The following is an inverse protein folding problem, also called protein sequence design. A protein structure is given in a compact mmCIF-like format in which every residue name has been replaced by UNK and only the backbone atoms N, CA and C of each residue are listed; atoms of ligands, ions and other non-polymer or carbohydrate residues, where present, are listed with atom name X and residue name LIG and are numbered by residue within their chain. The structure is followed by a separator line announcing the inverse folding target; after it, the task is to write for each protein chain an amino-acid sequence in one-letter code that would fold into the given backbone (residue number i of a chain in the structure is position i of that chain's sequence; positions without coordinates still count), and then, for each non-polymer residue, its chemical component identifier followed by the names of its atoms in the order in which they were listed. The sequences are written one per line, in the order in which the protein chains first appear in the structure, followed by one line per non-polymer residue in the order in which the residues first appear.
data_IF_739017870032
#
_entry.id   IF_739017870032
#
_cell.length_a   1.000
_cell.length_b   1.000
_cell.length_c   1.000
_cell.angle_alpha   90.00
_cell.angle_beta   90.00
_cell.angle_gamma   90.00
#
_symmetry.space_group_name_H-M   'P 1'
#
loop_
_entity.id
_entity.type
_entity.pdbx_description
1 polymer ?
#
# COMPACT_ATOMS: atom_id res chain seq x y z
N UNK A 1 -10.35 33.04 -5.60
CA UNK A 1 -9.48 33.09 -6.60
C UNK A 1 -8.59 31.88 -6.36
N UNK A 2 -9.44 30.42 -7.44
CA UNK A 2 -8.85 29.42 -7.92
C UNK A 2 -7.77 29.36 -8.46
N UNK A 3 -7.00 28.78 -7.81
CA UNK A 3 -5.33 28.79 -8.48
C UNK A 3 -5.05 27.55 -9.02
N UNK A 4 -5.07 27.09 -10.19
CA UNK A 4 -5.05 26.25 -10.67
C UNK A 4 -3.44 25.80 -10.97
N UNK A 5 -3.09 24.92 -10.16
CA UNK A 5 -1.44 24.31 -10.19
C UNK A 5 -1.67 23.50 -11.57
N UNK A 6 -1.13 23.52 -12.57
CA UNK A 6 -0.33 22.67 -13.71
C UNK A 6 0.25 21.89 -13.11
N UNK A 7 0.07 20.85 -12.59
CA UNK A 7 0.69 19.50 -12.74
C UNK A 7 0.86 18.80 -13.68
N UNK A 8 2.75 19.28 -14.22
CA UNK A 8 2.60 18.39 -15.87
C UNK A 8 3.01 17.19 -14.96
N UNK A 9 2.75 16.17 -16.11
CA UNK A 9 1.93 14.77 -16.49
C UNK A 9 3.35 13.39 -16.45
N UNK A 10 4.46 14.36 -16.43
CA UNK A 10 5.70 13.47 -17.03
C UNK A 10 6.40 12.81 -15.74
N UNK A 11 6.09 12.42 -14.57
CA UNK A 11 6.37 11.96 -13.75
C UNK A 11 6.19 10.61 -13.02
N UNK A 12 5.32 9.57 -13.86
CA UNK A 12 4.85 8.40 -13.59
C UNK A 12 5.42 7.69 -14.68
N UNK A 13 6.31 7.44 -15.10
CA UNK A 13 6.76 5.93 -15.66
C UNK A 13 8.17 5.39 -14.61
N UNK A 14 7.03 4.29 -13.39
CA UNK A 14 7.79 2.97 -12.79
C UNK A 14 8.22 1.88 -13.89
N UNK A 15 9.45 2.30 -14.03
CA UNK A 15 10.50 1.45 -14.76
C UNK A 15 11.43 0.39 -13.85
N UNK A 16 10.72 -0.56 -13.10
CA UNK A 16 11.46 -1.68 -12.07
C UNK A 16 11.98 -2.47 -13.89
N UNK A 17 13.32 -2.37 -13.70
CA UNK A 17 13.95 -3.04 -14.92
C UNK A 17 14.62 -4.32 -13.60
N UNK A 18 14.08 -5.15 -13.70
CA UNK A 18 14.87 -5.98 -12.46
C UNK A 18 16.14 -6.71 -14.02
N UNK A 19 17.00 -6.33 -13.89
CA UNK A 19 18.07 -6.56 -14.87
C UNK A 19 18.57 -8.46 -13.83
N UNK A 20 18.23 -9.16 -15.06
CA UNK A 20 18.70 -10.73 -14.46
C UNK A 20 20.24 -10.39 -14.04
N UNK A 21 21.05 -11.11 -12.70
CA UNK A 21 22.37 -10.77 -12.53
C UNK A 21 22.99 -12.18 -13.09
N UNK A 22 23.85 -11.27 -14.12
CA UNK A 22 24.54 -12.07 -14.83
C UNK A 22 25.60 -13.13 -13.95
N UNK A 23 25.56 -14.62 -14.06
CA UNK A 23 26.60 -15.19 -12.76
C UNK A 23 28.42 -14.55 -13.31
N UNK A 24 28.86 -13.60 -12.46
CA UNK A 24 30.62 -13.38 -13.23
C UNK A 24 30.60 -11.90 -12.94
N UNK A 25 29.44 -11.21 -11.47
CA UNK A 25 30.28 -10.11 -11.33
C UNK A 25 31.39 -10.70 -9.96
N UNK A 26 32.45 -10.01 -10.70
CA UNK A 26 33.52 -10.27 -9.26
C UNK A 26 33.71 -9.43 -7.90
N UNK A 27 33.29 -10.10 -6.98
CA UNK A 27 33.37 -9.68 -5.71
C UNK A 27 34.08 -8.46 -5.26
N UNK A 28 33.76 -7.58 -5.39
CA UNK A 28 34.71 -6.31 -5.57
C UNK A 28 35.09 -5.80 -4.12
N UNK A 29 36.02 -6.48 -3.62
CA UNK A 29 36.21 -6.47 -1.87
C UNK A 29 35.92 -4.95 -1.81
N UNK A 30 35.84 -4.73 -0.14
CA UNK A 30 36.01 -3.63 0.49
C UNK A 30 37.15 -2.36 0.23
N UNK A 31 36.19 -1.46 -0.98
CA UNK A 31 36.81 -0.50 -1.41
C UNK A 31 36.68 0.29 -0.25
N UNK A 32 37.91 0.94 0.12
CA UNK A 32 37.88 2.55 1.36
C UNK A 32 36.98 3.66 0.33
N UNK A 33 36.23 3.91 1.35
CA UNK A 33 35.40 5.09 1.12
C UNK A 33 36.15 6.47 1.44
N UNK A 34 36.63 7.28 0.90
CA UNK A 34 37.17 8.59 1.24
C UNK A 34 35.95 9.40 1.56
N UNK A 35 34.80 9.26 0.53
CA UNK A 35 33.62 10.27 1.21
C UNK A 35 32.16 9.42 0.09
N UNK A 36 31.16 9.46 0.68
CA UNK A 36 30.11 9.01 0.15
C UNK A 36 29.12 9.72 -0.78
N UNK A 37 30.03 10.99 -0.56
CA UNK A 37 29.40 12.06 -1.41
C UNK A 37 29.61 11.67 -2.96
N UNK A 38 28.87 12.50 -3.66
CA UNK A 38 29.15 13.05 -5.36
C UNK A 38 29.70 14.37 -5.87
N UNK A 39 30.30 14.71 -6.79
CA UNK A 39 30.44 15.82 -7.00
C UNK A 39 29.70 15.60 -8.78
N UNK A 40 29.47 14.44 -8.98
CA UNK A 40 28.62 14.29 -10.57
C UNK A 40 27.94 15.20 -10.98
N UNK A 41 27.30 15.90 -9.55
CA UNK A 41 25.67 16.59 -10.16
C UNK A 41 25.99 18.33 -9.70
N UNK A 42 27.28 17.96 -9.55
CA UNK A 42 27.17 19.59 -8.81
C UNK A 42 27.31 20.04 -7.52
N UNK A 43 27.10 21.01 -7.03
CA UNK A 43 27.39 21.64 -5.96
C UNK A 43 25.70 21.35 -4.79
N UNK A 44 25.80 20.65 -3.53
CA UNK A 44 24.71 20.60 -3.08
C UNK A 44 23.19 21.86 -3.75
N UNK A 45 22.10 21.21 -3.46
CA UNK A 45 21.38 22.35 -3.91
C UNK A 45 20.19 23.16 -2.69
N UNK A 46 21.28 23.56 -1.91
CA UNK A 46 20.94 24.38 -0.64
C UNK A 46 21.47 25.60 -0.90
N UNK A 47 20.55 26.66 -0.34
CA UNK A 47 20.91 28.34 -0.13
C UNK A 47 22.05 28.12 0.44
N UNK A 48 23.07 29.28 0.23
CA UNK A 48 24.36 29.54 1.06
C UNK A 48 24.10 29.66 2.05
N UNK A 49 24.43 29.13 3.12
CA UNK A 49 24.96 29.35 4.54
C UNK A 49 23.13 28.27 5.33
N UNK A 50 22.80 27.55 4.53
CA UNK A 50 21.96 26.61 4.67
C UNK A 50 22.72 25.91 5.73
N UNK A 51 21.88 24.98 6.95
CA UNK A 51 22.09 24.04 7.79
C UNK A 51 22.02 22.58 7.51
N UNK A 52 21.16 22.79 6.44
CA UNK A 52 21.13 20.85 5.67
C UNK A 52 22.78 20.71 5.11
N UNK A 53 23.38 21.46 4.23
CA UNK A 53 24.52 20.97 4.10
C UNK A 53 25.42 20.87 5.04
N UNK A 54 25.38 21.51 6.23
CA UNK A 54 26.07 21.20 7.50
C UNK A 54 25.78 19.33 7.57
N UNK A 55 24.40 18.89 7.84
CA UNK A 55 23.96 17.79 8.46
C UNK A 55 24.42 16.39 6.92
N UNK A 56 24.31 17.20 5.87
CA UNK A 56 24.87 16.24 5.05
C UNK A 56 26.38 16.04 5.04
N UNK A 57 27.32 16.72 4.92
CA UNK A 57 28.19 16.78 5.38
C UNK A 57 28.68 16.00 6.59
N UNK A 58 28.01 16.21 7.44
CA UNK A 58 28.19 15.48 9.43
C UNK A 58 27.84 13.86 8.55
N UNK A 59 26.67 13.42 7.89
CA UNK A 59 26.31 12.09 7.44
C UNK A 59 27.41 11.73 6.68
N UNK A 60 27.68 12.79 5.54
CA UNK A 60 28.95 11.87 4.67
C UNK A 60 30.53 11.44 5.84
N UNK A 61 30.58 12.30 6.90
CA UNK A 61 31.80 11.79 7.52
C UNK A 61 31.41 10.84 8.58
N UNK A 62 30.55 10.38 8.53
CA UNK A 62 29.75 9.75 9.53
C UNK A 62 29.96 8.23 8.82
N UNK A 63 29.16 8.09 7.31
CA UNK A 63 29.06 7.00 6.66
C UNK A 63 30.28 6.80 6.16
N UNK A 64 31.56 7.45 6.09
CA UNK A 64 33.25 7.69 5.86
C UNK A 64 33.60 6.53 7.11
N UNK A 65 33.28 7.36 8.74
CA UNK A 65 33.89 6.74 9.30
C UNK A 65 33.49 5.01 9.63
N UNK A 66 32.44 4.80 9.22
CA UNK A 66 31.66 3.88 9.40
C UNK A 66 32.00 2.72 8.31
N UNK A 67 31.94 2.89 7.18
CA UNK A 67 33.07 1.78 5.64
C UNK A 67 31.72 1.39 5.25
N UNK A 68 30.26 1.42 5.43
CA UNK A 68 28.96 0.82 4.84
C UNK A 68 29.03 0.63 3.74
N UNK A 69 28.87 -1.22 2.86
CA UNK A 69 28.76 -1.14 1.98
C UNK A 69 27.84 -0.27 1.05
N UNK A 70 28.53 0.52 0.17
CA UNK A 70 26.90 1.65 -0.73
C UNK A 70 26.30 0.54 -0.85
N UNK A 71 25.81 -0.40 -1.53
CA UNK A 71 25.06 -1.26 -1.92
C UNK A 71 24.11 -1.86 -1.22
N UNK A 72 24.27 -2.00 0.19
CA UNK A 72 23.29 -2.02 1.71
C UNK A 72 22.82 -0.67 2.12
N UNK A 73 23.33 0.35 1.48
CA UNK A 73 23.04 1.69 2.60
C UNK A 73 21.93 2.03 1.42
N UNK A 74 20.73 2.34 1.65
CA UNK A 74 19.50 3.01 1.82
C UNK A 74 19.28 4.16 2.20
N UNK A 75 19.30 5.80 1.19
CA UNK A 75 18.82 6.59 1.53
C UNK A 75 17.22 6.87 1.04
N UNK A 76 16.71 7.11 2.23
CA UNK A 76 14.97 7.30 1.96
C UNK A 76 14.28 8.72 2.11
N UNK A 77 14.49 9.58 1.35
CA UNK A 77 14.19 10.92 1.45
C UNK A 77 12.98 11.64 1.32
N UNK A 78 12.30 12.30 2.12
CA UNK A 78 10.77 13.10 2.38
C UNK A 78 10.93 14.22 0.67
N UNK A 79 9.57 14.46 0.61
CA UNK A 79 9.70 16.01 -0.07
C UNK A 79 9.90 16.81 1.03
N UNK A 80 10.98 17.98 0.69
CA UNK A 80 11.47 19.22 0.92
C UNK A 80 12.90 19.68 0.39
N UNK A 81 13.65 20.65 1.20
CA UNK A 81 15.18 21.12 0.96
C UNK A 81 16.04 19.97 1.18
N UNK A 82 15.64 19.19 1.97
CA UNK A 82 17.01 17.73 2.38
C UNK A 82 16.33 16.79 1.49
N UNK A 83 15.46 16.55 0.98
CA UNK A 83 14.69 15.21 0.29
C UNK A 83 15.45 15.57 -1.27
N UNK A 84 16.06 16.74 -1.73
CA UNK A 84 17.20 16.34 -2.71
C UNK A 84 18.29 15.59 -2.66
N UNK A 85 18.77 15.63 -1.34
CA UNK A 85 20.11 15.61 -0.97
C UNK A 85 20.21 13.99 -1.55
N UNK A 86 19.45 12.81 -1.60
CA UNK A 86 19.86 11.53 -2.03
C UNK A 86 20.54 10.96 -3.23
N UNK A 87 20.50 12.16 -4.40
CA UNK A 87 21.10 11.76 -5.39
C UNK A 87 22.47 12.53 -5.83
N UNK A 88 22.96 12.84 -4.03
CA UNK A 88 24.26 13.38 -4.15
C UNK A 88 25.25 12.46 -3.31
N UNK A 89 24.84 11.21 -3.04
CA UNK A 89 24.89 10.22 -1.97
C UNK A 89 25.50 8.86 -3.12
N UNK A 90 26.64 8.27 -2.57
CA UNK A 90 26.91 6.74 -3.05
C UNK A 90 25.80 5.66 -2.56
N UNK A 91 24.70 5.58 -2.72
CA UNK A 91 23.68 4.54 -1.71
C UNK A 91 22.91 4.42 -2.90
N UNK A 92 22.16 3.31 -2.98
CA UNK A 92 20.75 3.34 -3.18
C UNK A 92 20.06 4.08 -2.69
N UNK A 93 18.89 4.57 -3.38
CA UNK A 93 18.15 6.23 -3.19
C UNK A 93 16.65 5.48 -3.07
N UNK A 94 15.82 6.11 -2.57
CA UNK A 94 14.35 6.17 -2.59
C UNK A 94 13.52 7.60 -1.94
N UNK A 95 13.29 8.45 -3.05
CA UNK A 95 12.65 9.57 -3.09
C UNK A 95 11.29 8.98 -3.09
N UNK A 96 10.62 9.60 -1.64
CA UNK A 96 9.13 9.25 -1.57
C UNK A 96 8.16 10.64 -1.49
N UNK A 97 7.07 9.80 -1.38
CA UNK A 97 5.46 11.01 -1.21
C UNK A 97 6.24 12.10 -0.32
N UNK A 98 5.49 13.05 0.38
CA UNK A 98 5.47 13.71 1.43
C UNK A 98 5.19 13.38 2.74
N UNK A 99 5.89 13.22 3.65
CA UNK A 99 5.34 12.79 4.85
C UNK A 99 5.22 11.02 4.48
N UNK A 100 5.69 10.32 4.05
CA UNK A 100 6.08 8.92 3.75
C UNK A 100 7.13 8.24 3.92
N UNK A 101 8.28 8.62 3.74
CA UNK A 101 9.63 7.87 3.61
C UNK A 101 9.99 6.86 4.80
N UNK A 102 9.28 7.13 6.10
CA UNK A 102 9.28 6.45 6.96
C UNK A 102 8.45 4.95 6.59
N UNK A 103 7.31 5.21 6.45
CA UNK A 103 6.79 4.11 5.60
C UNK A 103 7.47 3.25 4.40
N UNK A 104 7.92 3.84 3.30
CA UNK A 104 8.86 3.14 2.44
C UNK A 104 10.21 2.67 3.33
N UNK A 105 10.76 3.16 4.43
CA UNK A 105 11.53 2.82 5.07
C UNK A 105 11.36 1.71 5.47
N UNK A 106 10.32 0.86 6.45
CA UNK A 106 10.10 0.54 7.26
C UNK A 106 9.54 -0.71 5.88
N UNK A 107 9.47 -0.83 4.95
CA UNK A 107 8.95 -1.70 3.68
C UNK A 107 10.56 -2.38 3.27
N UNK A 108 11.43 -1.81 2.68
CA UNK A 108 12.75 -1.88 2.62
C UNK A 108 13.14 -2.46 4.05
N UNK A 109 13.59 -2.34 5.20
CA UNK A 109 14.06 -3.10 6.14
C UNK A 109 13.23 -4.45 6.52
N UNK A 110 11.88 -4.52 6.05
CA UNK A 110 11.32 -5.74 7.02
C UNK A 110 11.65 -6.68 5.39
N UNK A 111 11.66 -6.23 3.88
CA UNK A 111 11.28 -7.09 3.09
C UNK A 111 13.38 -7.28 3.37
N UNK A 112 14.23 -6.45 3.46
CA UNK A 112 15.54 -6.93 3.83
C UNK A 112 16.96 -6.13 4.67
N UNK A 113 16.55 -7.54 5.49
CA UNK A 113 16.92 -6.77 6.78
C UNK A 113 18.67 -6.44 7.28
N UNK A 114 19.43 -6.76 5.80
CA UNK A 114 20.29 -6.44 6.14
C UNK A 114 21.14 -5.13 5.46
N UNK A 115 19.89 -4.49 4.92
CA UNK A 115 20.20 -2.88 4.93
C UNK A 115 20.52 -2.05 6.28
N UNK A 116 21.33 -1.31 5.70
CA UNK A 116 21.12 0.08 6.88
C UNK A 116 20.59 1.20 6.04
N UNK A 117 19.41 1.32 6.50
CA UNK A 117 18.28 2.16 6.22
C UNK A 117 18.15 3.53 6.79
N UNK A 118 19.07 4.87 6.27
CA UNK A 118 18.50 6.31 6.85
C UNK A 118 17.80 6.91 5.83
N UNK A 119 16.67 7.56 6.92
CA UNK A 119 15.65 8.88 6.63
C UNK A 119 15.70 10.27 6.35
N UNK A 120 16.12 10.73 5.44
CA UNK A 120 16.30 11.88 5.97
C UNK A 120 14.57 12.98 5.00
N UNK A 121 14.15 13.44 6.47
CA UNK A 121 12.96 14.34 6.47
C UNK A 121 13.36 15.59 7.01
N UNK A 122 12.36 16.21 6.76
CA UNK A 122 12.20 17.92 7.05
C UNK A 122 11.22 17.54 8.43
N UNK A 123 11.06 19.01 9.30
CA UNK A 123 10.13 18.93 10.93
C UNK A 123 8.89 18.96 9.97
N UNK A 124 8.55 19.80 9.00
CA UNK A 124 7.65 19.42 8.26
C UNK A 124 6.88 18.14 7.58
N UNK A 125 7.67 17.24 7.08
CA UNK A 125 7.77 15.60 7.13
C UNK A 125 7.20 15.17 7.73
N UNK A 126 7.70 15.17 9.49
CA UNK A 126 7.00 14.50 10.29
C UNK A 126 5.61 15.13 11.21
N UNK A 127 5.48 16.42 10.35
CA UNK A 127 4.02 16.90 10.79
C UNK A 127 3.20 16.16 9.58
N UNK A 128 3.23 15.83 8.58
CA UNK A 128 2.26 15.25 7.90
C UNK A 128 2.55 14.02 7.87
N UNK A 129 3.69 13.63 8.04
CA UNK A 129 3.63 12.11 8.47
C UNK A 129 3.99 11.87 10.10
N UNK A 130 3.23 12.18 10.86
CA UNK A 130 3.09 11.70 12.52
C UNK A 130 2.85 10.67 12.47
N UNK A 131 1.73 10.33 11.96
CA UNK A 131 0.98 8.80 12.25
C UNK A 131 1.80 8.02 11.73
N UNK A 132 2.81 7.87 10.61
CA UNK A 132 4.26 7.01 10.42
C UNK A 132 5.20 7.08 11.39
N UNK A 133 5.44 8.00 11.82
CA UNK A 133 6.68 7.99 12.79
C UNK A 133 6.40 7.69 14.32
N UNK A 134 5.00 8.00 14.33
CA UNK A 134 4.45 6.66 15.85
C UNK A 134 4.34 5.71 15.36
N UNK A 135 4.12 5.30 14.19
CA UNK A 135 4.12 3.80 13.77
C UNK A 135 4.99 3.27 13.56
N UNK A 136 6.80 3.78 13.29
CA UNK A 136 7.79 3.33 13.56
C UNK A 136 8.46 3.27 14.79
N UNK A 137 8.28 4.43 15.25
CA UNK A 137 8.76 4.20 16.55
C UNK A 137 8.28 2.99 17.73
N UNK A 138 6.85 2.71 17.46
CA UNK A 138 6.23 1.94 17.72
C UNK A 138 6.73 0.62 17.70
N UNK A 139 7.10 0.24 16.18
CA UNK A 139 7.18 -0.72 15.59
C UNK A 139 8.88 -1.31 16.06
N UNK A 140 9.94 -0.20 16.27
CA UNK A 140 11.07 -0.29 16.40
C UNK A 140 12.00 -1.02 15.44
N UNK A 141 11.96 -0.89 14.32
CA UNK A 141 12.46 -1.96 13.12
C UNK A 141 13.69 -0.49 13.06
N UNK A 142 15.24 -1.30 13.11
CA UNK A 142 16.56 -0.84 12.54
C UNK A 142 16.77 0.40 11.59
N UNK A 143 15.84 1.37 11.84
CA UNK A 143 15.97 2.27 11.38
C UNK A 143 16.46 3.95 11.69
N UNK A 144 17.32 4.49 10.88
CA UNK A 144 17.91 5.97 11.40
C UNK A 144 16.68 7.27 10.76
N UNK A 145 16.33 7.64 11.91
CA UNK A 145 15.73 9.05 11.27
C UNK A 145 16.56 10.27 10.78
N UNK A 146 17.05 10.99 10.46
CA UNK A 146 17.69 12.15 10.93
C UNK A 146 16.73 13.71 10.24
N UNK A 147 15.92 14.45 10.49
CA UNK A 147 15.31 15.15 11.16
C UNK A 147 15.74 16.45 10.92
N UNK A 148 16.15 17.25 9.60
CA UNK A 148 16.80 18.55 9.46
C UNK A 148 15.51 19.69 9.58
N UNK A 149 15.81 20.05 10.77
CA UNK A 149 14.52 20.85 11.57
C UNK A 149 15.28 22.63 11.34
N UNK A 150 14.64 23.11 10.42
CA UNK A 150 14.58 24.87 10.28
C UNK A 150 13.24 25.31 10.20
N UNK A 151 12.62 25.05 11.23
CA UNK A 151 10.89 25.57 11.94
C UNK A 151 10.18 26.46 10.46
N UNK A 152 10.62 25.63 9.43
CA UNK A 152 9.44 26.03 8.57
C UNK A 152 9.43 25.38 7.08
N UNK A 153 8.49 25.76 6.28
CA UNK A 153 8.41 24.94 4.94
C UNK A 153 9.45 25.53 3.93
N UNK A 154 11.00 25.22 3.84
CA UNK A 154 11.19 25.91 3.07
C UNK A 154 11.41 25.61 1.82
N UNK A 155 11.08 24.79 1.07
CA UNK A 155 10.76 24.61 -0.02
C UNK A 155 9.16 25.06 -0.76
N UNK A 156 8.83 25.31 -0.48
CA UNK A 156 7.21 25.96 -0.34
C UNK A 156 7.17 27.56 -0.22
N UNK A 157 7.56 28.05 0.18
CA UNK A 157 8.04 29.38 0.16
C UNK A 157 8.17 30.03 1.93
N UNK A 158 8.30 29.07 2.63
CA UNK A 158 8.75 29.19 3.94
C UNK A 158 7.47 29.43 4.78
N UNK A 159 6.68 28.11 4.79
CA UNK A 159 5.60 28.68 5.78
C UNK A 159 5.38 28.09 7.51
N UNK A 160 4.66 28.04 8.05
CA UNK A 160 4.24 27.78 9.21
C UNK A 160 5.11 26.01 9.28
N UNK A 161 5.50 25.56 10.49
CA UNK A 161 5.96 23.55 10.36
C UNK A 161 5.33 23.61 12.23
N UNK A 162 5.26 22.24 12.33
CA UNK A 162 4.96 21.60 13.56
C UNK A 162 6.17 22.10 14.32
N UNK A 163 7.57 22.38 14.07
CA UNK A 163 8.20 22.83 15.53
C UNK A 163 8.30 24.21 15.34
N UNK A 164 7.82 24.94 14.25
CA UNK A 164 7.61 26.40 14.70
C UNK A 164 7.50 26.90 15.93
N UNK A 165 8.58 27.51 16.46
CA UNK A 165 8.99 28.06 18.14
C UNK A 165 7.43 29.45 17.70
N UNK A 166 6.66 29.24 19.05
CA UNK A 166 5.95 29.96 19.82
C UNK A 166 6.27 31.88 19.54
N UNK A 167 5.81 32.45 18.61
CA UNK A 167 6.43 33.77 18.28
C UNK A 167 7.01 33.81 16.63
N UNK A 168 6.90 32.66 16.48
CA UNK A 168 7.63 32.63 15.12
C UNK A 168 6.97 33.11 13.66
N UNK A 169 8.28 34.06 13.48
CA UNK A 169 7.00 34.76 12.06
C UNK A 169 7.29 34.17 10.54
N UNK A 170 6.34 33.72 9.86
CA UNK A 170 6.22 32.66 8.67
C UNK A 170 5.21 33.41 7.81
N UNK A 171 5.38 33.31 6.32
CA UNK A 171 4.41 33.91 5.74
C UNK A 171 2.79 33.52 6.07
N UNK A 172 2.65 32.53 6.93
CA UNK A 172 1.07 32.06 7.35
C UNK A 172 0.87 32.57 8.51
N UNK A 173 2.36 32.68 9.51
CA UNK A 173 2.12 33.51 10.70
C UNK A 173 2.77 34.57 10.73
N UNK A 174 1.75 35.63 10.14
CA UNK A 174 2.26 37.17 10.07
C UNK A 174 2.48 37.95 11.47
N UNK A 175 1.58 37.43 12.37
CA UNK A 175 1.27 37.83 13.53
C UNK A 175 2.54 37.26 14.82
N UNK A 176 3.10 35.99 14.50
CA UNK A 176 3.64 34.85 15.22
C UNK A 176 3.25 33.99 15.16
N UNK A 177 3.70 32.54 15.24
CA UNK A 177 3.08 31.12 15.86
C UNK A 177 2.54 31.22 17.64
N UNK A 178 1.31 31.22 17.29
CA UNK A 178 0.30 30.79 18.72
C UNK A 178 0.50 29.29 18.90
N UNK A 179 0.27 27.86 18.16
CA UNK A 179 0.41 27.25 18.40
C UNK A 179 1.72 26.64 19.10
N UNK A 180 1.22 25.75 20.18
CA UNK A 180 2.54 24.76 20.63
C UNK A 180 3.54 23.73 19.90
N UNK A 181 4.92 24.46 19.74
CA UNK A 181 5.66 23.43 18.67
C UNK A 181 5.75 22.11 19.14
N UNK A 182 5.84 20.97 18.25
CA UNK A 182 5.83 19.83 18.48
C UNK A 182 7.42 19.49 19.03
N UNK A 183 7.43 18.62 20.21
CA UNK A 183 8.81 18.29 20.72
C UNK A 183 8.75 16.50 20.18
N UNK A 184 9.44 16.38 18.59
CA UNK A 184 9.35 15.06 17.81
C UNK A 184 10.23 14.16 18.64
N UNK A 185 11.32 14.57 19.62
CA UNK A 185 11.90 13.58 20.24
C UNK A 185 11.21 12.71 21.41
N UNK A 186 10.14 13.62 21.96
CA UNK A 186 9.52 12.97 23.27
C UNK A 186 8.77 12.42 22.55
N UNK A 187 7.62 12.77 21.29
CA UNK A 187 6.99 11.90 20.91
C UNK A 187 7.34 10.75 20.59
N UNK A 188 8.20 10.51 19.96
CA UNK A 188 9.22 9.36 19.10
C UNK A 188 9.32 8.60 20.11
N UNK A 189 9.99 8.78 21.84
CA UNK A 189 10.47 8.56 22.55
C UNK A 189 8.89 7.64 23.27
N UNK A 190 7.85 8.73 23.48
CA UNK A 190 6.68 8.18 24.10
C UNK A 190 5.62 7.12 23.47
N UNK A 191 6.28 7.36 21.71
CA UNK A 191 5.42 6.39 20.85
C UNK A 191 6.23 5.00 20.76
N UNK A 192 7.65 5.00 21.26
CA UNK A 192 8.44 3.82 22.02
C UNK A 192 10.07 3.63 21.10
N UNK A 193 10.28 4.79 20.79
CA UNK A 193 11.58 5.05 19.75
C UNK A 193 12.71 4.31 21.12
N UNK A 194 13.71 3.79 20.84
CA UNK A 194 14.24 3.12 21.62
C UNK A 194 15.66 3.95 21.77
N UNK A 195 15.75 4.67 20.53
CA UNK A 195 17.14 5.78 20.37
C UNK A 195 16.65 7.29 20.10
N UNK A 196 16.50 8.45 20.53
CA UNK A 196 16.84 9.65 20.04
C UNK A 196 17.63 10.55 20.73
N UNK A 197 17.94 11.68 19.88
CA UNK A 197 19.09 12.77 19.92
C UNK A 197 18.07 14.14 19.56
N UNK A 198 18.57 14.84 20.19
CA UNK A 198 18.28 16.23 20.41
C UNK A 198 19.40 17.23 19.65
N UNK A 199 20.02 17.98 19.02
CA UNK A 199 21.43 18.76 18.58
C UNK A 199 20.94 19.97 17.65
N UNK A 200 22.20 20.29 17.24
CA UNK A 200 21.99 21.39 16.33
C UNK A 200 23.23 21.39 15.18
N UNK A 201 22.83 21.39 14.18
CA UNK A 201 23.77 21.30 13.14
C UNK A 201 25.09 22.09 12.67
N UNK A 202 25.86 22.72 14.08
CA UNK A 202 26.84 23.04 14.50
C UNK A 202 27.57 22.44 15.83
N UNK A 203 27.03 21.25 16.07
CA UNK A 203 27.49 20.12 16.94
C UNK A 203 28.79 19.90 16.66
N UNK A 204 29.57 20.15 17.21
CA UNK A 204 31.59 19.55 16.59
C UNK A 204 31.32 17.71 16.31
N UNK A 205 30.56 16.94 16.40
CA UNK A 205 30.71 15.37 17.13
C UNK A 205 29.00 14.89 16.45
N UNK A 206 28.74 16.39 15.82
CA UNK A 206 27.11 15.43 15.45
C UNK A 206 27.02 13.95 14.34
N UNK A 207 28.37 13.97 13.81
CA UNK A 207 28.57 12.51 12.86
C UNK A 207 28.86 11.62 13.75
N UNK A 208 29.66 11.65 15.04
CA UNK A 208 29.51 10.89 15.94
C UNK A 208 27.79 10.53 16.42
N UNK A 209 27.41 10.97 16.77
CA UNK A 209 25.83 11.05 17.03
C UNK A 209 25.15 10.41 16.17
N UNK A 210 25.62 10.66 14.62
CA UNK A 210 25.09 9.95 13.54
C UNK A 210 25.27 8.82 13.59
N UNK A 211 26.80 8.38 13.93
CA UNK A 211 26.67 7.07 14.01
C UNK A 211 26.29 5.94 15.15
N UNK A 212 26.21 6.81 16.28
CA UNK A 212 25.81 5.89 17.12
C UNK A 212 23.66 5.55 17.10
N UNK A 213 22.80 6.55 16.29
CA UNK A 213 21.72 6.64 16.27
C UNK A 213 21.45 5.40 14.92
N UNK A 214 22.91 5.38 13.70
CA UNK A 214 22.93 4.44 12.50
C UNK A 214 23.27 2.88 13.42
N UNK A 215 23.79 2.57 14.73
CA UNK A 215 24.24 1.44 14.78
C UNK A 215 23.82 1.02 15.66
N UNK A 216 22.72 1.75 16.66
CA UNK A 216 21.65 1.27 17.36
C UNK A 216 20.15 0.23 17.19
N UNK A 217 20.27 -1.12 17.63
CA UNK A 217 19.50 -2.18 17.19
C UNK A 217 17.93 -1.77 17.32
N UNK A 218 17.28 -0.10 16.80
CA UNK A 218 15.81 0.06 16.54
C UNK A 218 16.23 0.77 16.07
N UNK A 219 14.51 1.42 16.09
CA UNK A 219 14.29 2.96 15.85
C UNK A 219 15.00 4.18 16.06
N UNK A 220 15.71 4.65 15.80
CA UNK A 220 16.71 6.11 16.06
C UNK A 220 15.95 7.11 15.92
N UNK A 221 16.02 8.67 16.42
CA UNK A 221 15.50 9.87 15.62
C UNK A 221 17.22 10.65 16.35
N UNK A 222 17.04 11.32 15.48
CA UNK A 222 18.02 12.43 15.48
C UNK A 222 17.52 13.33 15.13
N UNK A 223 17.02 14.62 15.86
CA UNK A 223 16.52 16.14 15.56
C UNK A 223 17.39 16.90 15.67
N UNK A 224 17.68 17.26 14.36
CA UNK A 224 18.85 18.47 14.12
C UNK A 224 18.17 19.43 13.75
N UNK A 225 18.61 21.09 14.39
CA UNK A 225 17.87 21.86 14.59
C UNK A 225 18.82 22.97 13.66
N UNK A 226 18.36 23.57 12.31
CA UNK A 226 19.48 24.57 11.69
C UNK A 226 19.18 25.93 11.83
N UNK A 227 19.48 26.27 10.28
CA UNK A 227 19.34 27.28 10.15
C UNK A 227 18.79 27.55 8.21
N UNK A 228 16.95 27.75 8.25
CA UNK A 228 16.44 28.20 6.81
C UNK A 228 17.04 29.46 6.68
N UNK A 229 18.13 29.73 5.80
CA UNK A 229 19.21 31.03 5.19
C UNK A 229 17.69 32.00 4.80
N UNK A 230 17.15 31.46 3.99
CA UNK A 230 16.24 31.77 2.56
C UNK A 230 14.70 32.57 3.11
N UNK A 231 14.44 32.10 4.00
CA UNK A 231 13.07 32.32 4.53
C UNK A 231 13.08 32.29 6.11
N UNK A 232 12.92 31.60 7.17
CA UNK A 232 13.13 31.63 8.72
C UNK A 232 14.07 32.52 9.08
N UNK A 233 15.33 32.82 8.73
CA UNK A 233 16.21 33.53 8.83
C UNK A 233 15.68 35.30 9.26
N UNK A 234 15.80 35.58 7.62
CA UNK A 234 15.34 36.76 7.31
C UNK A 234 14.12 37.48 8.02
N UNK A 235 13.05 37.05 8.40
CA UNK A 235 11.67 37.08 9.26
C UNK A 235 12.10 37.15 10.73
N UNK A 236 12.94 36.12 11.01
CA UNK A 236 13.04 36.09 12.50
C UNK A 236 14.37 37.30 13.23
N UNK A 237 14.80 37.66 12.37
CA UNK A 237 16.13 37.59 13.09
C UNK A 237 17.51 37.10 13.35
N UNK A 238 16.81 35.55 12.73
CA UNK A 238 17.68 34.70 13.50
C UNK A 238 18.82 34.33 12.87
N UNK A 239 19.66 33.97 13.89
CA UNK A 239 20.72 33.57 13.26
C UNK A 239 21.85 32.44 14.01
N UNK A 240 23.12 31.61 13.71
CA UNK A 240 24.01 30.87 14.61
C UNK A 240 23.36 31.50 16.52
N UNK A 241 23.81 32.44 16.62
CA UNK A 241 23.96 32.87 17.90
C UNK A 241 22.34 32.66 18.86
N UNK A 242 21.10 32.83 18.21
CA UNK A 242 19.72 32.58 18.39
C UNK A 242 19.42 31.32 18.65
N UNK A 243 19.84 30.58 17.47
CA UNK A 243 19.77 29.29 17.53
C UNK A 243 20.49 28.17 18.94
N UNK A 244 21.54 29.04 19.10
CA UNK A 244 22.45 28.38 20.73
C UNK A 244 21.00 28.78 21.83
N UNK A 245 20.89 29.59 21.87
CA UNK A 245 19.81 30.93 22.47
C UNK A 245 18.80 29.94 22.87
N UNK A 246 18.16 29.49 21.51
CA UNK A 246 17.03 28.98 21.46
C UNK A 246 16.87 27.20 22.40
N UNK A 247 17.74 26.71 21.77
CA UNK A 247 18.15 25.37 22.15
C UNK A 247 18.25 24.93 23.67
N UNK A 248 19.03 26.26 24.14
CA UNK A 248 18.90 26.48 25.56
C UNK A 248 17.43 26.98 26.45
N UNK A 249 17.09 27.83 25.99
CA UNK A 249 16.14 28.31 26.45
C UNK A 249 14.19 27.85 25.70
N UNK A 250 14.36 27.01 25.02
CA UNK A 250 13.25 25.94 24.58
C UNK A 250 12.24 25.36 25.59
N UNK A 251 13.30 25.04 26.77
CA UNK A 251 12.34 24.28 27.83
C UNK A 251 12.41 22.81 27.47
N UNK A 252 13.13 22.35 26.16
CA UNK A 252 12.81 20.99 25.87
C UNK A 252 14.36 20.48 25.53
N UNK A 253 14.61 19.01 26.07
CA UNK A 253 15.83 18.58 26.17
C UNK A 253 16.37 18.36 25.41
N UNK A 254 17.98 18.59 25.41
CA UNK A 254 18.93 18.34 24.52
C UNK A 254 20.02 17.17 24.46
N UNK A 255 20.64 16.87 23.87
CA UNK A 255 21.38 16.02 23.94
C UNK A 255 20.47 14.52 23.39
N UNK A 256 20.94 13.54 23.95
CA UNK A 256 20.83 12.01 24.16
C UNK A 256 19.58 12.31 25.16
N UNK A 257 17.92 11.96 24.56
CA UNK A 257 16.80 12.00 25.40
C UNK A 257 16.14 10.70 25.61
N UNK A 258 16.33 9.61 24.86
CA UNK A 258 16.19 8.43 25.34
C UNK A 258 17.12 7.17 24.41
N UNK A 259 17.52 6.38 25.46
CA UNK A 259 18.26 5.32 25.06
C UNK A 259 18.10 3.91 25.60
N UNK A 260 17.19 3.01 25.19
CA UNK A 260 16.81 1.79 25.84
C UNK A 260 16.65 0.26 24.98
N UNK A 261 17.40 -0.62 25.81
CA UNK A 261 16.78 -1.66 25.34
C UNK A 261 15.67 -2.17 24.67
N UNK A 262 14.95 -2.47 23.70
CA UNK A 262 13.75 -3.50 22.86
C UNK A 262 14.44 -4.18 21.65
N UNK A 263 13.86 -5.31 21.77
CA UNK A 263 13.92 -6.25 20.75
C UNK A 263 13.52 -5.51 19.23
N UNK A 264 14.49 -5.38 18.21
CA UNK A 264 13.61 -5.25 16.99
C UNK A 264 12.67 -6.03 16.48
N UNK A 265 11.69 -5.28 15.76
CA UNK A 265 10.01 -6.05 15.20
C UNK A 265 10.82 -7.07 14.21
N UNK A 266 11.29 -6.55 13.37
CA UNK A 266 11.75 -7.59 11.87
C UNK A 266 12.52 -8.77 12.75
N UNK A 267 13.35 -8.75 13.69
CA UNK A 267 14.07 -9.84 13.95
C UNK A 267 12.72 -11.11 14.60
N UNK A 268 11.72 -10.40 15.72
CA UNK A 268 11.38 -11.08 16.30
C UNK A 268 9.92 -11.76 16.01
N UNK A 269 9.79 -10.56 14.61
CA UNK A 269 8.31 -10.99 13.33
C UNK A 269 9.07 -12.37 12.46
N UNK A 270 10.64 -12.71 12.20
CA UNK A 270 10.90 -13.59 11.53
C UNK A 270 11.31 -14.64 12.31
N UNK A 271 11.04 -14.40 13.36
CA UNK A 271 11.43 -15.80 14.83
C UNK A 271 9.85 -16.59 14.60
N UNK A 272 9.12 -15.60 14.90
CA UNK A 272 7.67 -16.36 15.28
C UNK A 272 7.30 -16.45 13.67
N UNK A 273 7.51 -16.03 12.90
CA UNK A 273 6.93 -16.49 11.63
C UNK A 273 7.68 -17.82 11.33
N UNK A 274 8.96 -17.99 11.47
CA UNK A 274 9.54 -19.32 11.02
C UNK A 274 8.84 -20.71 11.62
N UNK A 275 8.20 -20.49 12.71
CA UNK A 275 7.38 -21.24 13.50
C UNK A 275 5.98 -21.48 12.79
N UNK A 276 5.65 -20.91 11.65
CA UNK A 276 4.57 -21.34 10.96
C UNK A 276 4.48 -21.84 9.74
N UNK A 277 3.56 -23.27 9.41
CA UNK A 277 3.93 -23.17 7.96
C UNK A 277 4.01 -22.51 7.08
N UNK A 278 4.67 -22.97 5.98
CA UNK A 278 4.81 -22.28 4.70
C UNK A 278 4.22 -22.08 3.95
N UNK A 279 3.94 -20.61 3.59
CA UNK A 279 2.52 -19.97 2.87
C UNK A 279 2.27 -21.09 1.61
N UNK A 280 1.26 -20.73 1.41
CA UNK A 280 0.54 -22.08 0.37
C UNK A 280 1.43 -21.71 -1.05
N UNK A 281 1.97 -22.83 -1.72
CA UNK A 281 2.54 -22.15 -2.99
C UNK A 281 0.98 -21.70 -3.69
N UNK A 282 1.06 -20.53 -4.37
CA UNK A 282 0.05 -19.98 -5.40
C UNK A 282 -0.05 -20.92 -6.93
N UNK A 283 0.02 -22.12 -6.52
CA UNK A 283 -0.87 -22.90 -8.13
C UNK A 283 -1.45 -22.82 -8.96
N UNK A 284 -0.93 -22.59 -10.36
CA UNK A 284 -1.75 -22.20 -11.44
C UNK A 284 -2.73 -23.13 -11.83
N UNK A 285 -3.60 -22.85 -12.36
CA UNK A 285 -4.53 -23.37 -12.91
C UNK A 285 -4.49 -23.86 -13.96
N UNK A 286 -3.83 -25.18 -14.38
CA UNK A 286 -3.60 -25.32 -15.65
C UNK A 286 -5.03 -26.03 -16.42
N UNK A 287 -5.06 -25.19 -17.59
CA UNK A 287 -6.27 -25.92 -18.25
C UNK A 287 -6.68 -27.21 -18.87
N UNK A 288 -7.34 -27.31 -18.23
CA UNK A 288 -7.60 -29.12 -18.72
C UNK A 288 -9.00 -29.35 -19.82
N UNK A 289 -9.52 -28.03 -20.14
CA UNK A 289 -10.72 -28.28 -20.62
C UNK A 289 -10.96 -27.13 -21.96
N UNK A 290 -11.64 -27.43 -22.56
CA UNK A 290 -12.05 -26.32 -24.07
C UNK A 290 -13.08 -25.25 -23.43
N UNK A 291 -13.27 -23.89 -24.08
CA UNK A 291 -14.84 -23.75 -23.86
C UNK A 291 -15.13 -23.25 -25.90
N UNK A 292 -16.21 -22.74 -25.81
CA UNK A 292 -17.11 -21.98 -26.09
C UNK A 292 -16.97 -20.53 -27.30
N UNK A 293 -17.06 -19.79 -26.01
CA UNK A 293 -16.53 -18.23 -26.32
C UNK A 293 -15.81 -17.78 -27.68
N UNK A 294 -16.23 -16.97 -28.32
CA UNK A 294 -15.34 -15.98 -28.77
C UNK A 294 -15.09 -14.52 -28.82
N UNK A 295 -15.84 -14.02 -28.19
CA UNK A 295 -15.31 -13.07 -27.23
C UNK A 295 -15.78 -13.01 -25.85
N UNK A 296 -15.32 -11.63 -24.98
CA UNK A 296 -15.67 -11.16 -23.93
C UNK A 296 -16.88 -11.54 -23.39
N UNK A 297 -17.38 -12.42 -21.91
CA UNK A 297 -18.83 -12.28 -21.65
C UNK A 297 -18.88 -12.10 -20.63
N UNK A 298 -19.89 -11.70 -20.34
CA UNK A 298 -20.20 -10.78 -19.05
C UNK A 298 -21.52 -11.80 -17.91
N UNK A 299 -21.36 -12.35 -16.98
CA UNK A 299 -22.07 -12.52 -15.91
C UNK A 299 -22.49 -11.92 -14.92
N UNK A 300 -23.22 -11.87 -14.45
CA UNK A 300 -24.07 -10.73 -13.16
C UNK A 300 -24.86 -12.24 -12.59
N UNK A 301 -24.14 -12.09 -11.00
CA UNK A 301 -25.25 -13.04 -10.46
C UNK A 301 -25.41 -12.75 -9.13
N UNK A 302 -26.67 -12.18 -8.64
CA UNK A 302 -27.39 -11.85 -7.40
C UNK A 302 -28.22 -12.13 -6.54
N UNK A 303 -27.94 -12.37 -5.12
CA UNK A 303 -28.35 -13.00 -4.43
C UNK A 303 -28.35 -12.48 -2.98
N UNK A 304 -28.76 -13.17 -1.89
CA UNK A 304 -28.73 -12.56 0.26
C UNK A 304 -27.29 -13.27 0.24
N UNK A 305 -26.55 -12.47 1.58
CA UNK A 305 -25.74 -12.54 1.96
C UNK A 305 -25.78 -14.08 3.06
N UNK A 306 -25.23 -14.89 3.15
CA UNK A 306 -25.15 -15.95 3.43
C UNK A 306 -25.07 -17.24 2.26
N UNK A 307 -25.79 -17.28 1.48
CA UNK A 307 -26.22 -17.52 0.11
C UNK A 307 -24.85 -18.23 -0.93
N UNK A 308 -23.69 -17.92 -0.13
CA UNK A 308 -22.20 -18.18 -0.54
C UNK A 308 -22.50 -17.86 -2.69
N UNK A 309 -23.36 -17.26 -3.00
CA UNK A 309 -23.25 -16.30 -4.29
C UNK A 309 -21.56 -16.20 -4.61
N UNK A 310 -20.56 -14.88 -3.86
CA UNK A 310 -19.21 -15.07 -3.95
C UNK A 310 -18.47 -16.42 -4.10
N UNK A 311 -18.49 -17.10 -3.72
CA UNK A 311 -18.40 -18.30 -3.32
C UNK A 311 -18.07 -19.17 -4.98
N UNK A 312 -19.56 -19.34 -5.83
CA UNK A 312 -20.13 -20.08 -6.19
C UNK A 312 -19.40 -19.27 -7.85
N UNK A 313 -19.37 -17.91 -7.94
CA UNK A 313 -19.05 -17.16 -8.73
C UNK A 313 -17.60 -17.84 -8.38
N UNK A 314 -16.62 -17.81 -7.40
CA UNK A 314 -14.94 -17.88 -7.88
C UNK A 314 -14.83 -19.68 -8.25
N UNK A 315 -16.07 -19.94 -7.53
CA UNK A 315 -15.64 -21.80 -8.46
C UNK A 315 -15.70 -21.86 -10.05
N UNK A 316 -17.01 -20.92 -10.50
CA UNK A 316 -17.33 -20.44 -11.98
C UNK A 316 -16.30 -19.86 -12.87
N UNK A 317 -15.87 -19.18 -12.13
CA UNK A 317 -14.08 -18.36 -12.80
C UNK A 317 -13.47 -18.96 -12.74
N UNK A 318 -12.76 -19.97 -11.70
CA UNK A 318 -11.97 -20.66 -11.41
C UNK A 318 -12.09 -22.02 -12.68
N UNK A 319 -13.56 -22.46 -12.56
CA UNK A 319 -13.80 -23.70 -14.04
C UNK A 319 -13.54 -22.84 -15.55
N UNK A 320 -13.81 -21.26 -15.61
CA UNK A 320 -13.38 -20.62 -16.53
C UNK A 320 -11.85 -21.07 -16.72
N UNK A 321 -11.15 -20.62 -15.97
CA UNK A 321 -9.25 -20.30 -16.12
C UNK A 321 -9.11 -21.88 -16.47
N UNK A 322 -9.54 -22.67 -16.03
CA UNK A 322 -9.02 -24.18 -15.88
C UNK A 322 -9.97 -24.86 -17.64
N UNK A 323 -10.60 -23.74 -18.39
CA UNK A 323 -11.29 -24.24 -19.58
C UNK A 323 -10.80 -23.61 -20.49
N UNK A 324 -9.25 -22.85 -20.59
CA UNK A 324 -8.52 -21.84 -21.24
C UNK A 324 -9.07 -20.71 -21.19
N UNK A 325 -9.43 -19.99 -20.35
CA UNK A 325 -10.50 -18.26 -20.54
C UNK A 325 -9.67 -17.74 -19.14
N UNK A 326 -9.04 -16.29 -19.62
CA UNK A 326 -9.37 -15.31 -18.20
C UNK A 326 -10.44 -14.91 -17.85
N UNK A 327 -10.36 -14.52 -16.47
CA UNK A 327 -11.25 -14.73 -16.02
C UNK A 327 -11.18 -13.40 -14.65
N UNK A 328 -12.08 -12.79 -14.71
CA UNK A 328 -12.40 -11.74 -13.59
C UNK A 328 -13.21 -11.95 -12.70
N UNK A 329 -13.44 -11.24 -11.21
CA UNK A 329 -14.47 -11.05 -10.55
C UNK A 329 -14.32 -9.87 -9.30
N UNK A 330 -15.50 -9.28 -9.44
CA UNK A 330 -15.38 -8.08 -8.74
C UNK A 330 -17.03 -8.11 -7.70
N UNK A 331 -17.21 -8.11 -6.35
CA UNK A 331 -18.10 -8.38 -5.70
C UNK A 331 -18.89 -6.83 -4.77
N UNK A 332 -20.14 -7.37 -4.97
CA UNK A 332 -20.62 -5.62 -4.51
C UNK A 332 -21.37 -6.67 -3.13
N UNK A 333 -21.34 -6.23 -2.01
CA UNK A 333 -21.48 -6.56 -0.93
C UNK A 333 -21.77 -5.48 0.46
N UNK A 334 -22.79 -5.13 1.50
CA UNK A 334 -22.52 -4.24 2.20
C UNK A 334 -21.36 -4.73 3.20
N UNK A 335 -21.05 -3.51 4.25
CA UNK A 335 -19.81 -3.39 4.98
C UNK A 335 -20.80 -4.47 6.51
N UNK A 336 -22.24 -4.42 6.41
CA UNK A 336 -22.35 -5.68 7.34
C UNK A 336 -22.50 -7.05 7.05
N UNK A 337 -21.45 -7.65 7.90
CA UNK A 337 -21.29 -9.02 7.80
C UNK A 337 -23.05 -9.87 7.87
N UNK A 338 -22.92 -11.03 6.88
CA UNK A 338 -23.95 -11.96 6.87
C UNK A 338 -25.88 -11.26 6.60
N UNK A 339 -25.75 -9.78 6.31
CA UNK A 339 -26.96 -9.49 6.09
C UNK A 339 -26.82 -8.63 4.71
N UNK A 340 -27.71 -8.39 4.17
CA UNK A 340 -28.14 -7.53 2.81
C UNK A 340 -28.27 -8.37 1.22
N UNK A 341 -27.37 -7.88 0.59
CA UNK A 341 -27.07 -8.25 -0.56
C UNK A 341 -25.80 -9.05 -0.53
N UNK A 342 -25.59 -10.02 -2.04
CA UNK A 342 -24.53 -9.94 -2.58
C UNK A 342 -24.34 -10.48 -3.83
N UNK A 343 -24.05 -9.85 -4.41
CA UNK A 343 -23.92 -9.50 -6.21
C UNK A 343 -22.41 -9.63 -6.23
N UNK A 344 -22.22 -11.05 -7.70
CA UNK A 344 -21.09 -10.91 -8.24
C UNK A 344 -20.85 -10.61 -9.60
N UNK A 345 -20.17 -10.10 -10.54
CA UNK A 345 -19.63 -9.52 -11.38
C UNK A 345 -18.39 -10.35 -11.85
N UNK A 346 -18.78 -11.20 -13.18
CA UNK A 346 -17.76 -12.28 -13.79
C UNK A 346 -17.65 -11.82 -15.11
N UNK A 347 -16.35 -11.41 -15.52
CA UNK A 347 -16.56 -11.04 -17.13
C UNK A 347 -15.17 -13.14 -17.32
N UNK A 348 -15.47 -13.11 -18.31
CA UNK A 348 -15.01 -14.66 -18.68
C UNK A 348 -14.58 -14.19 -20.33
N UNK A 349 -12.87 -14.48 -20.78
CA UNK A 349 -12.37 -13.88 -21.91
C UNK A 349 -11.92 -15.19 -22.52
N UNK A 350 -11.32 -15.15 -24.06
CA UNK A 350 -10.64 -15.99 -24.68
C UNK A 350 -8.98 -15.26 -24.28
N UNK A 351 -9.10 -13.69 -24.23
CA UNK A 351 -8.64 -12.97 -24.63
C UNK A 351 -7.87 -12.51 -23.20
N UNK A 352 -6.65 -11.77 -22.59
CA UNK A 352 -6.55 -11.23 -21.84
C UNK A 352 -7.89 -9.78 -21.79
N UNK A 353 -8.18 -9.63 -20.35
CA UNK A 353 -9.43 -8.45 -20.08
C UNK A 353 -8.68 -7.16 -19.63
N UNK A 354 -8.39 -6.52 -20.68
CA UNK A 354 -8.18 -5.23 -19.59
C UNK A 354 -9.19 -3.97 -19.09
N UNK A 355 -10.79 -3.83 -19.63
CA UNK A 355 -11.43 -3.72 -18.94
C UNK A 355 -12.38 -4.65 -18.07
N UNK A 356 -12.57 -4.58 -16.71
CA UNK A 356 -13.51 -5.43 -15.76
C UNK A 356 -14.78 -4.50 -15.25
N UNK A 357 -14.94 -3.73 -16.15
CA UNK A 357 -16.50 -2.88 -15.99
C UNK A 357 -17.58 -4.27 -16.39
N UNK A 358 -18.73 -4.32 -16.57
CA UNK A 358 -19.91 -5.05 -17.48
C UNK A 358 -21.25 -4.07 -17.68
N UNK A 359 -20.87 -3.47 -18.49
CA UNK A 359 -21.53 -2.32 -19.61
C UNK A 359 -22.87 -2.79 -19.37
N UNK A 360 -23.09 -3.94 -20.22
CA UNK A 360 -24.56 -4.89 -20.41
C UNK A 360 -24.24 -6.14 -20.09
N UNK A 361 -24.86 -7.07 -19.22
CA UNK A 361 -24.36 -8.60 -19.00
C UNK A 361 -25.03 -9.15 -20.58
N UNK A 362 -23.97 -10.22 -20.74
CA UNK A 362 -24.98 -11.36 -21.52
C UNK A 362 -25.61 -12.29 -20.84
N UNK A 363 -25.50 -12.62 -19.21
CA UNK A 363 -26.13 -13.35 -18.65
C UNK A 363 -26.45 -12.67 -17.31
N UNK A 364 -27.57 -12.32 -16.95
CA UNK A 364 -27.74 -11.86 -15.34
C UNK A 364 -28.63 -13.28 -14.68
N UNK A 365 -28.05 -13.64 -13.61
CA UNK A 365 -28.74 -14.50 -12.74
C UNK A 365 -29.25 -14.11 -11.11
N UNK A 366 -30.96 -13.91 -10.94
CA UNK A 366 -31.12 -13.62 -9.46
C UNK A 366 -31.89 -14.74 -8.82
N UNK A 367 -31.19 -15.44 -7.58
CA UNK A 367 -31.75 -16.17 -6.72
C UNK A 367 -32.44 -15.31 -5.32
N UNK A 368 -32.60 -14.46 -5.21
CA UNK A 368 -33.05 -14.06 -4.03
C UNK A 368 -33.90 -12.61 -4.21
N UNK A 369 -34.75 -12.21 -3.23
CA UNK A 369 -35.23 -10.71 -2.90
C UNK A 369 -33.75 -9.74 -2.52
N UNK A 370 -32.92 -10.17 -1.65
CA UNK A 370 -32.10 -9.16 -1.58
C UNK A 370 -31.24 -8.74 -2.81
N UNK A 371 -30.73 -9.49 -3.45
CA UNK A 371 -29.91 -9.39 -5.03
C UNK A 371 -30.83 -8.45 -5.66
N UNK A 372 -31.89 -9.05 -5.76
CA UNK A 372 -33.16 -8.24 -6.71
C UNK A 372 -33.34 -6.96 -6.44
N UNK A 373 -33.99 -6.71 -4.88
CA UNK A 373 -33.62 -5.65 -4.73
C UNK A 373 -32.30 -4.29 -5.20
N UNK A 374 -31.29 -5.02 -4.54
CA UNK A 374 -29.84 -4.28 -4.68
C UNK A 374 -30.07 -4.13 -6.67
N UNK A 375 -30.55 -5.00 -7.53
CA UNK A 375 -30.17 -4.74 -8.72
C UNK A 375 -31.23 -4.47 -9.57
N UNK A 376 -32.56 -4.32 -8.69
CA UNK A 376 -34.03 -3.72 -9.37
C UNK A 376 -33.35 -3.04 -10.58
N UNK A 377 -33.00 -1.46 -10.92
CA UNK A 377 -32.83 -0.36 -11.60
C UNK A 377 -31.65 -1.36 -12.79
N UNK A 378 -30.70 -1.80 -12.75
CA UNK A 378 -30.28 -2.97 -13.71
C UNK A 378 -30.91 -3.70 -14.61
N UNK A 379 -31.62 -4.77 -13.99
CA UNK A 379 -32.64 -5.53 -14.21
C UNK A 379 -33.70 -4.54 -15.36
N UNK A 380 -34.30 -3.41 -14.46
CA UNK A 380 -35.59 -2.68 -15.78
C UNK A 380 -34.46 -2.28 -17.22
N UNK A 381 -33.26 -2.38 -17.16
CA UNK A 381 -32.15 -1.69 -18.05
C UNK A 381 -31.70 -2.56 -18.93
N UNK A 382 -32.09 -4.43 -18.98
CA UNK A 382 -31.43 -5.15 -19.30
C UNK A 382 -31.86 -5.06 -21.29
N UNK A 383 -30.83 -5.17 -21.83
CA UNK A 383 -31.39 -5.13 -23.13
C UNK A 383 -32.03 -6.46 -23.55
N UNK A 384 -32.34 -6.86 -24.65
CA UNK A 384 -32.77 -8.42 -25.65
C UNK A 384 -31.85 -9.43 -25.43
N UNK A 385 -30.86 -8.87 -25.66
CA UNK A 385 -29.07 -9.90 -25.59
C UNK A 385 -29.15 -10.56 -24.26
N UNK A 386 -29.60 -9.87 -23.66
CA UNK A 386 -29.52 -10.36 -22.22
C UNK A 386 -30.51 -11.45 -21.63
N UNK A 387 -29.42 -12.54 -21.28
CA UNK A 387 -30.64 -13.76 -20.69
C UNK A 387 -30.60 -13.83 -19.20
N UNK A 388 -31.78 -13.61 -18.82
CA UNK A 388 -31.89 -13.24 -17.50
C UNK A 388 -32.47 -14.58 -16.90
N UNK A 389 -31.93 -15.36 -15.79
CA UNK A 389 -32.74 -16.91 -15.24
C UNK A 389 -32.64 -16.24 -13.72
N UNK A 390 -34.03 -16.35 -13.40
CA UNK A 390 -34.41 -15.89 -11.73
C UNK A 390 -35.16 -16.80 -11.41
N UNK A 391 -35.35 -16.79 -9.87
CA UNK A 391 -35.66 -18.05 -8.98
C UNK A 391 -37.87 -17.51 -9.73
N UNK A 392 -38.52 -18.81 -9.91
CA UNK A 392 -40.03 -18.75 -10.10
C UNK A 392 -40.37 -17.55 -9.01
N UNK A 393 -40.06 -17.40 -7.89
CA UNK A 393 -40.79 -16.69 -6.35
C UNK A 393 -40.80 -15.72 -7.05
N UNK A 394 -39.87 -15.46 -7.71
CA UNK A 394 -39.19 -13.55 -7.83
C UNK A 394 -40.36 -12.92 -8.54
N UNK A 395 -41.06 -11.66 -8.19
CA UNK A 395 -41.46 -10.93 -8.68
C UNK A 395 -40.33 -9.69 -9.28
N UNK A 396 -40.14 -9.53 -10.66
CA UNK A 396 -39.47 -8.59 -11.14
C UNK A 396 -39.76 -7.55 -11.85
N UNK A 397 -39.11 -6.92 -12.35
CA UNK A 397 -39.53 -5.60 -12.83
C UNK A 397 -39.32 -5.87 -13.98
N UNK A 398 -40.37 -5.45 -15.31
CA UNK A 398 -40.38 -4.92 -16.80
C UNK A 398 -39.49 -4.69 -17.12
N UNK A 399 -38.68 -5.66 -17.77
CA UNK A 399 -36.96 -5.86 -18.78
C UNK A 399 -37.33 -6.38 -20.15
N UNK A 400 -36.52 -6.17 -21.10
CA UNK A 400 -36.51 -6.26 -22.60
C UNK A 400 -35.69 -7.88 -22.47
N UNK A 401 -35.17 -8.14 -21.59
CA UNK A 401 -34.30 -9.59 -21.48
C UNK A 401 -34.76 -10.49 -21.63
N UNK A 402 -34.30 -11.63 -21.90
CA UNK A 402 -34.67 -13.00 -22.16
C UNK A 402 -35.02 -13.68 -21.10
N UNK A 403 -35.89 -14.03 -20.49
CA UNK A 403 -36.37 -14.42 -18.92
C UNK A 403 -36.97 -16.27 -18.83
N UNK A 404 -36.19 -16.24 -18.01
CA UNK A 404 -36.50 -17.75 -17.96
C UNK A 404 -36.21 -17.83 -16.31
N UNK A 405 -37.50 -18.68 -16.13
CA UNK A 405 -37.84 -18.78 -14.69
C UNK A 405 -37.48 -20.39 -13.93
N UNK A 406 -36.67 -20.00 -13.05
CA UNK A 406 -36.77 -21.66 -12.65
C UNK A 406 -36.75 -21.92 -11.18
N UNK A 407 -37.05 -23.01 -10.70
CA UNK A 407 -37.45 -23.66 -8.93
C UNK A 407 -36.09 -23.53 -8.64
N UNK A 408 -35.64 -22.22 -8.32
CA UNK A 408 -34.31 -22.79 -7.61
C UNK A 408 -34.13 -22.36 -6.30
N UNK A 409 -35.42 -21.85 -5.26
CA UNK A 409 -34.92 -22.19 -4.10
C UNK A 409 -35.68 -23.20 -3.90
N UNK A 410 -36.41 -23.89 -4.35
CA UNK A 410 -37.05 -25.33 -3.88
C UNK A 410 -36.09 -26.31 -4.45
N UNK A 411 -35.52 -26.40 -5.44
CA UNK A 411 -33.97 -27.07 -5.86
C UNK A 411 -32.92 -27.16 -4.64
N UNK A 412 -32.73 -25.91 -3.96
CA UNK A 412 -31.67 -25.46 -2.78
C UNK A 412 -32.15 -25.91 -1.77
N UNK A 413 -33.56 -26.04 -1.40
CA UNK A 413 -33.93 -26.74 -0.63
C UNK A 413 -33.91 -28.46 -0.06
N UNK A 414 -33.39 -29.37 -1.61
CA UNK A 414 -33.17 -30.76 -1.83
C UNK A 414 -32.01 -31.33 -1.80
N UNK A 415 -30.76 -29.93 -1.78
CA UNK A 415 -29.74 -30.17 -1.57
C UNK A 415 -28.77 -29.53 -0.60
N UNK A 416 -28.97 -28.74 0.07
CA UNK A 416 -28.85 -27.45 1.23
C UNK A 416 -29.21 -26.13 0.73
N UNK A 417 -29.45 -25.13 1.65
CA UNK A 417 -29.62 -23.90 1.70
C UNK A 417 -28.75 -23.24 1.39
N UNK A 418 -27.17 -23.34 1.06
CA UNK A 418 -26.05 -22.74 0.63
C UNK A 418 -25.69 -23.01 -0.61
N UNK A 419 -26.79 -23.68 -1.64
CA UNK A 419 -26.02 -24.38 -2.60
C UNK A 419 -27.02 -23.14 -4.09
N UNK A 420 -27.48 -22.32 -3.65
CA UNK A 420 -28.70 -21.78 -4.44
C UNK A 420 -27.77 -21.38 -5.96
N UNK A 421 -26.78 -20.73 -5.34
CA UNK A 421 -25.51 -20.02 -6.33
C UNK A 421 -25.33 -21.73 -7.59
N UNK A 422 -24.87 -22.32 -6.93
CA UNK A 422 -24.32 -23.29 -7.88
C UNK A 422 -25.71 -23.76 -8.61
N UNK A 423 -26.65 -24.26 -8.67
CA UNK A 423 -27.61 -24.40 -8.85
C UNK A 423 -27.82 -23.67 -10.29
N UNK A 424 -28.03 -22.25 -9.75
CA UNK A 424 -28.59 -21.38 -10.63
C UNK A 424 -26.76 -21.23 -11.75
N UNK A 425 -25.56 -21.78 -11.41
CA UNK A 425 -24.97 -21.54 -12.47
C UNK A 425 -24.69 -22.49 -13.61
N UNK A 426 -25.11 -23.88 -12.69
CA UNK A 426 -24.97 -24.75 -13.38
C UNK A 426 -26.13 -25.39 -14.12
N UNK A 427 -27.36 -24.28 -14.18
CA UNK A 427 -28.11 -24.41 -15.09
C UNK A 427 -28.24 -23.44 -16.42
N UNK A 428 -27.16 -22.06 -15.78
CA UNK A 428 -26.84 -21.36 -16.57
C UNK A 428 -25.69 -21.73 -17.77
N UNK A 429 -24.71 -22.57 -17.04
CA UNK A 429 -23.63 -23.33 -18.07
C UNK A 429 -24.48 -24.73 -19.14
N UNK A 430 -24.95 -25.00 -18.68
CA UNK A 430 -25.68 -25.82 -19.68
C UNK A 430 -26.32 -25.18 -20.53
N UNK A 431 -27.25 -24.31 -20.50
CA UNK A 431 -27.78 -23.16 -21.44
C UNK A 431 -26.97 -22.85 -22.40
N UNK A 432 -25.76 -22.21 -21.70
CA UNK A 432 -24.92 -20.89 -23.02
C UNK A 432 -23.48 -21.99 -23.27
N UNK A 433 -23.50 -22.98 -22.86
CA UNK A 433 -22.18 -23.66 -23.22
C UNK A 433 -20.58 -23.11 -23.11
N UNK A 434 -20.92 -21.94 -22.45
CA UNK A 434 -19.69 -21.31 -22.12
C UNK A 434 -18.37 -22.23 -22.24
N UNK A 435 -18.55 -22.95 -21.39
CA UNK A 435 -17.00 -24.51 -21.03
C UNK A 435 -18.36 -25.31 -20.24
N UNK A 436 -17.50 -26.49 -20.47
CA UNK A 436 -18.15 -27.95 -20.34
C UNK A 436 -18.24 -27.76 -18.77
N UNK A 437 -19.71 -28.42 -18.43
CA UNK A 437 -20.10 -28.49 -16.53
C UNK A 437 -19.04 -29.59 -15.77
N UNK A 438 -18.35 -30.29 -16.42
CA UNK A 438 -17.15 -31.18 -15.92
C UNK A 438 -16.26 -30.29 -15.09
N UNK A 439 -15.54 -28.88 -16.20
CA UNK A 439 -14.79 -27.86 -15.53
C UNK A 439 -15.85 -26.97 -14.15
N UNK A 440 -16.84 -27.14 -14.07
CA UNK A 440 -17.48 -26.54 -12.75
C UNK A 440 -17.28 -27.55 -11.83
N UNK A 441 -17.58 -29.11 -12.28
CA UNK A 441 -17.40 -30.00 -11.00
C UNK A 441 -15.74 -29.77 -10.41
N UNK A 442 -14.92 -30.06 -11.26
CA UNK A 442 -13.45 -30.28 -11.02
C UNK A 442 -13.30 -28.98 -10.56
N UNK A 443 -13.67 -27.99 -10.58
CA UNK A 443 -13.46 -26.33 -9.93
C UNK A 443 -13.62 -26.82 -8.10
N UNK A 444 -14.81 -27.15 -8.02
CA UNK A 444 -15.38 -28.13 -6.84
C UNK A 444 -14.16 -28.90 -6.53
N UNK A 445 -14.19 -29.91 -6.56
CA UNK A 445 -13.39 -31.14 -6.62
C UNK A 445 -12.03 -30.55 -6.09
N UNK A 446 -11.05 -29.46 -6.66
CA UNK A 446 -9.83 -28.84 -6.55
C UNK A 446 -9.88 -27.88 -5.49
N UNK A 447 -11.38 -27.50 -5.09
CA UNK A 447 -11.23 -26.03 -4.35
C UNK A 447 -11.87 -25.87 -2.97
N UNK A 448 -12.77 -26.98 -2.82
CA UNK A 448 -13.92 -27.09 -1.76
C UNK A 448 -13.51 -28.18 -1.10
N UNK A 449 -13.78 -28.06 0.25
CA UNK A 449 -13.54 -29.03 1.38
C UNK A 449 -14.11 -30.41 1.57
N UNK A 450 -13.82 -31.24 1.42
CA UNK A 450 -14.02 -32.75 1.25
C UNK A 450 -15.41 -32.97 1.95
N UNK A 451 -15.95 -32.11 2.99
CA UNK A 451 -17.44 -32.25 3.54
C UNK A 451 -18.17 -31.77 2.94
N UNK A 452 -17.88 -30.79 1.98
CA UNK A 452 -18.92 -29.84 0.89
C UNK A 452 -19.22 -30.39 -0.49
N UNK A 453 -17.81 -30.89 -0.97
CA UNK A 453 -17.61 -31.54 -2.49
C UNK A 453 -18.55 -31.97 -2.63
N UNK A 454 -19.43 -33.07 -2.13
CA UNK A 454 -20.49 -34.04 -2.84
C UNK A 454 -22.09 -33.06 -2.78
N UNK A 455 -22.16 -32.26 -1.83
CA UNK A 455 -23.32 -31.34 -1.74
C UNK A 455 -23.36 -30.14 -3.23
N UNK A 456 -22.18 -29.89 -3.43
CA UNK A 456 -21.95 -28.70 -4.35
C UNK A 456 -21.82 -29.50 -5.76
N UNK A 457 -21.37 -30.71 -6.12
CA UNK A 457 -21.89 -31.93 -6.78
C UNK A 457 -23.07 -31.90 -7.14
N UNK A 458 -23.69 -32.05 -6.18
CA UNK A 458 -25.32 -32.56 -6.38
C UNK A 458 -26.09 -30.87 -6.94
N UNK A 459 -25.50 -30.08 -6.22
CA UNK A 459 -26.13 -28.69 -6.85
C UNK A 459 -25.96 -28.12 -8.10
N UNK A 460 -24.81 -28.89 -8.71
CA UNK A 460 -24.56 -28.34 -10.37
C UNK A 460 -25.44 -29.34 -10.93
N UNK A 461 -25.34 -30.42 -10.82
CA UNK A 461 -26.44 -31.51 -11.22
C UNK A 461 -27.92 -31.24 -11.42
N UNK A 462 -28.31 -30.79 -10.36
CA UNK A 462 -30.02 -30.19 -10.02
C UNK A 462 -29.84 -29.23 -11.06
N UNK A 463 -28.95 -27.98 -11.17
CA UNK A 463 -29.05 -27.11 -12.27
C UNK A 463 -28.84 -27.51 -13.19
N UNK A 464 -28.03 -28.30 -13.91
CA UNK A 464 -28.37 -29.07 -15.44
C UNK A 464 -29.14 -29.83 -16.05
N UNK A 465 -30.23 -30.47 -14.67
CA UNK A 465 -31.35 -30.78 -15.17
C UNK A 465 -32.23 -29.50 -15.30
N UNK A 466 -32.41 -29.09 -14.59
CA UNK A 466 -33.38 -27.79 -14.60
C UNK A 466 -33.07 -27.04 -15.59
N UNK A 467 -31.96 -27.20 -16.75
CA UNK A 467 -31.88 -26.51 -18.12
C UNK A 467 -32.34 -26.97 -18.96
N UNK A 468 -32.00 -28.74 -18.90
CA UNK A 468 -32.34 -30.04 -19.46
C UNK A 468 -34.31 -29.67 -20.32
N UNK A 469 -35.08 -29.32 -18.97
CA UNK A 469 -36.21 -28.98 -19.16
C UNK A 469 -36.57 -28.11 -20.03
#
# INVERSE_FOLDING_TARGET
MVCQLSVSTKWILLCFHLQKLSPGVAVVTDQYHETYMTDALGPLPCCPGCGHERILKDLDSALTKMQIDPRKLVIVTDIGCIGLADRYFKANSFHGLHGRSLTYATGLKLANPELTVVVLMGDGGCGIGGAHLLSAARRNLDITLIIANNFNYGMTGGQHSVTTPIGGLTPTTPGGNVERAIDICAIGAGAGATWAYRGISYDKDLDERIIEGIKHPGFSILDIWELCTAYYMPRNEYNKKELYKLIETSGLNSGLIVQSERGEFGAMYRESAGNLPPAKDISALEPVFGHKLKEQTGVVIAGSAGEKIRSAASLFSRAGIMSNLHATQKDDYPITVMTGHSVSEINLSPVTIEYTAIDSPDYFVIVSEDGLKKTAALVASLGSTTHLIVDEGLQIPDTAATIERLPLVRSAKKAGQFTIGLIALGALIERSEIYPTEALRESVRRHQKPGIVETNLRAIDLGSELAAD
#
